data_IF_802345240539
#
_entry.id   IF_802345240539
#
_cell.length_a   1.000
_cell.length_b   1.000
_cell.length_c   1.000
_cell.angle_alpha   90.00
_cell.angle_beta   90.00
_cell.angle_gamma   90.00
#
_symmetry.space_group_name_H-M   'P 1'
#
loop_
_entity.id
_entity.type
_entity.pdbx_description
1 polymer ?
#
# COMPACT_ATOMS: atom_id res chain seq x y z
N UNK A 1 11.53 1.47 -3.72
CA UNK A 1 10.72 2.53 -3.21
C UNK A 1 10.24 1.64 -1.57
N UNK A 2 10.46 2.76 -1.05
CA UNK A 2 10.38 2.48 0.20
C UNK A 2 9.39 3.00 0.59
N UNK A 3 8.02 2.12 1.03
CA UNK A 3 7.02 2.62 1.37
C UNK A 3 6.76 2.58 2.78
N UNK A 4 6.68 3.88 3.69
CA UNK A 4 6.64 3.33 5.13
C UNK A 4 4.93 3.12 5.27
N UNK A 5 4.81 2.08 6.48
CA UNK A 5 3.86 1.47 6.80
C UNK A 5 3.22 1.97 8.37
N UNK A 6 2.03 2.18 8.09
CA UNK A 6 1.59 2.60 9.73
C UNK A 6 1.73 1.48 10.58
N UNK A 7 2.36 2.11 11.41
CA UNK A 7 1.95 1.20 13.12
C UNK A 7 0.19 1.06 13.21
N UNK A 8 0.17 -0.34 14.28
CA UNK A 8 -1.29 -0.40 15.18
C UNK A 8 -1.48 1.29 15.62
N UNK A 9 -0.95 1.78 16.54
CA UNK A 9 -0.75 3.03 16.96
C UNK A 9 -1.33 4.30 16.24
N UNK A 10 -0.47 4.41 15.05
CA UNK A 10 -1.10 5.07 14.14
C UNK A 10 -2.57 4.88 13.44
N UNK A 11 -2.46 3.74 13.33
CA UNK A 11 -3.89 3.41 13.11
C UNK A 11 -5.23 3.95 13.97
N UNK A 12 -4.96 3.38 15.34
CA UNK A 12 -5.77 3.67 15.94
C UNK A 12 -5.71 4.85 16.38
N UNK A 13 -5.34 5.43 16.44
CA UNK A 13 -4.96 7.56 16.85
C UNK A 13 -5.94 8.05 15.58
N UNK A 14 -5.61 7.61 14.31
CA UNK A 14 -5.80 8.03 13.07
C UNK A 14 -8.16 7.61 13.25
N UNK A 15 -7.93 6.69 13.06
CA UNK A 15 -9.63 6.08 12.84
C UNK A 15 -10.43 5.75 14.19
N UNK A 16 -9.84 6.23 15.34
CA UNK A 16 -9.79 6.03 16.85
C UNK A 16 -9.84 4.58 17.23
N UNK A 17 -9.79 4.64 18.53
CA UNK A 17 -9.04 2.89 19.22
C UNK A 17 -10.58 2.07 19.49
N UNK A 18 -11.18 2.76 19.29
CA UNK A 18 -12.70 1.90 19.64
C UNK A 18 -13.21 1.37 18.75
N UNK A 19 -13.41 2.44 17.32
CA UNK A 19 -13.68 1.84 15.79
C UNK A 19 -12.90 0.42 15.54
N UNK A 20 -11.56 1.11 15.31
CA UNK A 20 -10.40 0.21 14.87
C UNK A 20 -10.41 -1.37 15.81
N UNK A 21 -10.90 -1.19 17.27
CA UNK A 21 -10.38 -2.45 18.38
C UNK A 21 -11.90 -3.21 17.73
N UNK A 22 -13.19 -2.30 17.48
CA UNK A 22 -14.29 -3.20 17.50
C UNK A 22 -14.70 -3.98 15.79
N UNK A 23 -13.15 -3.34 15.13
CA UNK A 23 -13.45 -4.11 13.71
C UNK A 23 -12.27 -5.36 13.57
N UNK A 24 -11.36 -5.21 14.36
CA UNK A 24 -9.88 -5.68 14.69
C UNK A 24 -9.90 -6.98 15.47
N UNK A 25 -10.84 -7.14 16.42
CA UNK A 25 -11.16 -8.27 17.26
C UNK A 25 -11.62 -9.33 16.41
N UNK A 26 -11.38 -10.45 16.47
CA UNK A 26 -12.07 -11.68 15.66
C UNK A 26 -13.17 -11.77 15.96
N UNK A 27 -14.30 -12.08 15.65
CA UNK A 27 -15.56 -12.21 15.55
C UNK A 27 -15.94 -13.17 16.55
N UNK A 28 -15.21 -14.39 16.68
CA UNK A 28 -14.70 -15.59 17.49
C UNK A 28 -14.79 -15.41 19.04
N UNK A 29 -14.27 -13.99 18.87
CA UNK A 29 -13.54 -13.83 20.54
C UNK A 29 -14.29 -12.27 21.44
N UNK A 30 -14.64 -12.46 22.64
CA UNK A 30 -15.19 -11.62 23.36
C UNK A 30 -14.38 -9.97 22.86
N UNK A 31 -15.44 -9.06 23.07
CA UNK A 31 -14.97 -7.41 23.10
C UNK A 31 -13.80 -7.01 24.06
N UNK A 32 -13.11 -6.78 23.64
CA UNK A 32 -12.06 -5.99 24.86
C UNK A 32 -11.84 -4.45 24.87
N UNK A 33 -11.84 -3.77 25.87
CA UNK A 33 -11.55 -2.70 25.92
C UNK A 33 -10.84 -2.09 25.01
N UNK A 34 -10.65 -0.56 24.42
CA UNK A 34 -10.04 -0.19 23.49
C UNK A 34 -8.72 0.04 24.05
N UNK A 35 -8.91 0.68 25.53
CA UNK A 35 -7.63 0.95 26.04
C UNK A 35 -6.34 -0.10 26.15
N UNK A 36 -6.69 -1.21 26.08
CA UNK A 36 -6.28 -2.51 26.21
C UNK A 36 -4.94 -2.42 25.21
N UNK A 37 -6.25 -2.10 24.01
CA UNK A 37 -5.22 -2.46 22.25
C UNK A 37 -4.52 -1.14 22.24
N UNK A 38 -4.78 -0.05 22.76
CA UNK A 38 -3.94 1.23 22.49
C UNK A 38 -2.45 1.02 24.17
N UNK A 39 -2.88 0.35 24.86
CA UNK A 39 -1.50 0.30 25.79
C UNK A 39 -0.64 -1.20 25.08
N UNK A 40 -1.45 -1.89 24.59
CA UNK A 40 -0.37 -3.09 24.19
C UNK A 40 0.19 -2.48 23.01
N UNK A 41 -0.31 -1.75 21.86
CA UNK A 41 0.38 -1.12 20.43
C UNK A 41 1.39 -0.16 21.21
N UNK A 42 1.12 0.32 22.03
CA UNK A 42 2.42 1.14 22.52
C UNK A 42 3.57 0.52 22.84
N UNK A 43 3.48 -0.77 23.73
CA UNK A 43 4.68 -1.54 24.14
C UNK A 43 4.62 -1.27 25.75
N UNK A 44 3.37 -0.60 26.23
CA UNK A 44 3.05 -0.52 27.77
C UNK A 44 2.92 -1.97 28.42
N UNK A 45 3.39 -1.57 30.09
CA UNK A 45 3.04 -3.07 31.24
C UNK A 45 1.53 -3.50 31.33
N UNK A 46 1.28 -4.40 30.99
CA UNK A 46 0.05 -5.29 30.71
C UNK A 46 -0.72 -5.69 32.19
N UNK A 47 0.05 -5.54 32.96
CA UNK A 47 0.28 -6.41 34.45
C UNK A 47 -1.26 -6.77 34.95
N UNK A 48 -1.64 -5.62 34.95
CA UNK A 48 -2.78 -4.90 35.22
C UNK A 48 -3.89 -5.39 34.31
N UNK A 49 -4.00 -5.72 33.80
CA UNK A 49 -5.39 -6.41 32.58
C UNK A 49 -5.13 -8.02 32.62
N UNK A 50 -6.16 -8.51 32.76
CA UNK A 50 -7.12 -9.88 32.38
C UNK A 50 -5.82 -10.63 30.87
N UNK A 51 -5.13 -11.85 31.37
CA UNK A 51 -4.47 -12.45 30.65
C UNK A 51 -5.30 -13.02 29.08
N UNK A 52 -6.09 -13.33 28.96
CA UNK A 52 -7.26 -13.57 28.39
C UNK A 52 -7.66 -12.34 27.34
N UNK A 53 -7.46 -11.24 27.91
CA UNK A 53 -8.01 -10.03 27.36
C UNK A 53 -6.42 -9.53 26.57
N UNK A 54 -5.68 -9.96 27.31
CA UNK A 54 -3.82 -9.17 26.82
C UNK A 54 -3.88 -10.56 25.71
N UNK A 55 -4.28 -11.55 25.95
CA UNK A 55 -3.80 -12.60 24.49
C UNK A 55 -5.05 -12.01 23.71
N UNK A 56 -6.48 -11.93 23.88
CA UNK A 56 -6.91 -10.87 22.34
C UNK A 56 -6.22 -10.30 22.03
N UNK A 57 -5.94 -9.28 22.78
CA UNK A 57 -5.38 -7.77 22.04
C UNK A 57 -3.91 -8.09 21.10
N UNK A 58 -3.06 -9.61 21.32
CA UNK A 58 -2.04 -9.67 20.89
C UNK A 58 -2.65 -10.26 19.16
N UNK A 59 -3.59 -11.29 19.54
CA UNK A 59 -4.23 -11.75 17.94
C UNK A 59 -4.84 -10.41 16.98
N UNK A 60 -5.19 -9.45 17.55
CA UNK A 60 -5.97 -8.41 17.14
C UNK A 60 -5.05 -7.39 16.89
N UNK A 61 -3.68 -7.21 17.33
CA UNK A 61 -2.45 -6.70 16.35
C UNK A 61 -1.93 -7.06 15.63
N UNK A 62 -1.85 -8.71 15.77
CA UNK A 62 -1.64 -9.55 14.39
C UNK A 62 -2.39 -9.26 13.30
N UNK A 63 -4.07 -9.46 13.07
CA UNK A 63 -4.58 -9.14 12.49
C UNK A 63 -4.50 -7.65 11.57
N UNK A 64 -4.60 -6.66 12.76
CA UNK A 64 -4.03 -5.19 11.91
C UNK A 64 -2.82 -5.32 11.27
N UNK A 65 -1.54 -6.06 11.77
CA UNK A 65 0.01 -6.05 10.83
C UNK A 65 -0.42 -6.56 9.64
N UNK A 66 -1.46 -7.71 9.69
CA UNK A 66 -1.71 -8.75 8.44
C UNK A 66 -2.87 -7.85 7.40
N UNK A 67 -3.36 -6.69 7.70
CA UNK A 67 -4.85 -5.62 7.19
C UNK A 67 -3.37 -4.90 6.09
N UNK A 68 -2.70 -4.00 7.26
CA UNK A 68 -1.60 -3.40 6.72
C UNK A 68 -0.72 -3.67 5.60
N UNK A 69 -0.21 -5.06 6.22
CA UNK A 69 0.56 -6.21 4.67
C UNK A 69 -0.06 -6.44 3.57
N UNK A 70 -1.25 -6.26 3.43
CA UNK A 70 -2.08 -6.83 2.19
C UNK A 70 -2.43 -5.73 1.12
N UNK A 71 -2.91 -4.14 2.49
CA UNK A 71 -2.82 -2.68 1.90
C UNK A 71 -1.49 -2.03 1.25
N UNK A 72 -0.19 -2.81 1.30
CA UNK A 72 0.85 -2.74 1.18
C UNK A 72 1.20 -3.25 -0.17
N UNK A 73 0.51 -4.23 0.03
CA UNK A 73 0.64 -5.25 -1.29
C UNK A 73 -0.12 -5.06 -2.69
N UNK A 74 -1.31 -4.20 -2.34
CA UNK A 74 -2.00 -4.11 -3.34
C UNK A 74 -1.59 -2.29 -3.84
N UNK A 75 -1.27 -1.59 -2.79
CA UNK A 75 -0.77 -0.51 -3.69
C UNK A 75 0.64 -0.66 -4.14
N UNK A 76 1.40 -1.62 -4.36
CA UNK A 76 2.76 -2.04 -4.85
C UNK A 76 2.26 -2.42 -6.21
N UNK A 77 1.31 -2.90 -6.66
CA UNK A 77 0.79 -3.41 -7.77
C UNK A 77 0.28 -2.50 -8.33
N UNK A 78 0.06 -1.12 -7.82
CA UNK A 78 0.18 0.31 -8.71
C UNK A 78 0.68 0.98 -8.99
N UNK A 79 1.89 1.02 -8.03
CA UNK A 79 3.40 1.71 -7.95
C UNK A 79 4.12 0.64 -8.96
N UNK A 80 3.97 -0.47 -9.59
CA UNK A 80 4.83 -1.37 -10.14
C UNK A 80 5.54 -0.44 -11.52
N UNK A 81 4.55 0.68 -12.01
CA UNK A 81 4.75 1.48 -13.33
C UNK A 81 5.36 2.85 -13.02
N UNK A 82 6.19 3.37 -11.90
CA UNK A 82 6.62 4.23 -11.15
C UNK A 82 8.30 3.94 -11.90
N UNK A 83 9.01 5.04 -11.99
CA UNK A 83 10.39 5.13 -12.37
C UNK A 83 11.53 4.44 -11.09
N UNK A 84 11.97 3.51 -11.51
CA UNK A 84 13.16 3.21 -9.95
C UNK A 84 14.02 4.06 -9.47
N UNK A 85 13.87 4.56 -8.29
CA UNK A 85 14.29 5.06 -8.14
C UNK A 85 13.61 6.65 -7.20
N UNK A 86 11.96 6.61 -8.08
CA UNK A 86 11.18 7.72 -7.35
C UNK A 86 10.33 6.76 -6.64
N UNK A 87 10.37 8.17 -5.57
CA UNK A 87 9.46 7.30 -4.14
C UNK A 87 7.83 7.52 -4.67
N UNK A 88 7.31 7.32 -3.60
CA UNK A 88 5.44 6.94 -3.94
C UNK A 88 5.18 8.77 -3.35
N UNK A 89 4.14 9.04 -3.83
CA UNK A 89 3.68 10.58 -3.16
C UNK A 89 3.10 10.12 -1.63
N UNK A 90 3.31 11.30 -1.13
CA UNK A 90 3.25 11.28 0.35
C UNK A 90 1.83 10.79 0.63
N UNK A 91 1.01 11.01 -0.18
CA UNK A 91 0.00 10.94 0.12
C UNK A 91 -0.09 9.12 -0.36
N UNK A 92 0.14 8.83 -0.45
CA UNK A 92 0.56 7.32 -0.82
C UNK A 92 0.09 6.31 1.32
N UNK A 93 1.15 7.28 1.83
CA UNK A 93 0.87 6.54 3.11
C UNK A 93 0.01 7.15 3.58
N UNK A 94 -1.12 7.55 3.44
CA UNK A 94 -2.32 8.17 3.84
C UNK A 94 -3.61 7.23 3.16
N UNK A 95 -3.57 6.99 2.27
CA UNK A 95 -4.45 5.64 1.35
C UNK A 95 -3.90 4.50 1.93
N UNK A 96 -3.07 4.20 2.06
CA UNK A 96 -2.44 2.68 2.75
C UNK A 96 -3.03 2.27 4.07
N UNK A 97 -3.06 3.42 5.11
CA UNK A 97 -3.58 3.34 6.18
C UNK A 97 -5.15 3.30 5.76
N UNK A 98 -6.42 3.91 4.84
CA UNK A 98 -7.74 3.65 5.05
C UNK A 98 -7.65 1.79 3.83
N UNK A 99 -6.78 1.29 2.92
CA UNK A 99 -6.92 0.29 2.63
C UNK A 99 -6.92 -0.65 3.47
N UNK A 100 -5.67 -0.24 4.38
CA UNK A 100 -5.56 -1.51 5.73
C UNK A 100 -7.24 -1.18 7.15
N UNK A 101 -7.78 -0.21 6.73
CA UNK A 101 -8.96 -0.02 7.46
C UNK A 101 -10.05 -1.01 6.85
N UNK A 102 -9.73 -0.69 5.67
CA UNK A 102 -10.75 -1.45 4.71
C UNK A 102 -10.82 -3.09 4.52
N UNK A 103 -9.75 -3.25 5.12
CA UNK A 103 -9.23 -5.06 5.25
C UNK A 103 -9.47 -5.65 6.37
N UNK A 104 -9.84 -4.54 7.47
CA UNK A 104 -10.37 -5.46 8.81
C UNK A 104 -11.50 -5.54 8.90
N UNK A 105 -12.61 -5.05 7.82
CA UNK A 105 -14.02 -5.32 7.93
C UNK A 105 -14.22 -6.56 7.22
N UNK A 106 -15.33 -7.19 7.74
CA UNK A 106 -15.69 -8.50 6.80
C UNK A 106 -16.71 -7.94 5.53
N UNK A 107 -17.15 -9.05 4.92
CA UNK A 107 -17.87 -8.23 3.68
C UNK A 107 -19.19 -7.82 3.43
N UNK A 108 -19.87 -8.27 4.95
CA UNK A 108 -20.81 -7.87 5.07
C UNK A 108 -20.93 -5.98 5.54
N UNK A 109 -19.62 -5.89 6.67
CA UNK A 109 -19.54 -4.94 7.14
C UNK A 109 -18.94 -4.06 5.71
N UNK A 110 -18.46 -4.79 4.92
CA UNK A 110 -17.97 -3.71 3.88
C UNK A 110 -19.08 -2.99 2.92
N UNK A 111 -19.88 -4.15 2.63
CA UNK A 111 -21.21 -3.68 1.25
C UNK A 111 -21.64 -2.20 2.23
N UNK A 112 -21.83 -1.71 2.97
CA UNK A 112 -22.80 -0.78 4.03
C UNK A 112 -22.30 0.03 4.54
N UNK A 113 -20.74 -0.24 4.72
CA UNK A 113 -19.90 1.21 5.26
C UNK A 113 -19.31 2.13 4.37
N UNK A 114 -19.43 2.94 4.89
CA UNK A 114 -18.71 4.41 3.75
C UNK A 114 -17.16 4.49 4.09
N UNK A 115 -16.85 3.37 4.78
CA UNK A 115 -15.14 2.91 3.97
C UNK A 115 -15.17 2.25 2.92
N UNK A 116 -15.88 1.73 2.43
CA UNK A 116 -15.91 1.32 1.28
C UNK A 116 -16.27 2.17 -0.60
N UNK A 117 -16.69 2.83 0.22
CA UNK A 117 -16.67 4.39 -0.63
C UNK A 117 -15.06 5.43 -0.74
N UNK A 118 -14.96 5.42 0.60
CA UNK A 118 -13.86 5.49 0.56
C UNK A 118 -12.31 5.11 0.07
N UNK A 119 -12.20 3.52 0.11
CA UNK A 119 -11.51 2.34 -0.75
C UNK A 119 -11.59 3.10 -1.66
N UNK A 120 -12.81 2.54 -2.52
CA UNK A 120 -13.19 3.04 -4.45
C UNK A 120 -12.20 4.27 -4.33
N UNK A 121 -12.55 5.46 -3.82
CA UNK A 121 -12.03 6.44 -3.96
C UNK A 121 -10.10 6.36 -4.31
N UNK A 122 -9.82 5.98 -2.91
CA UNK A 122 -8.43 5.34 -2.70
C UNK A 122 -8.12 4.78 -4.37
N UNK A 123 -8.70 3.44 -4.30
CA UNK A 123 -8.19 3.08 -6.13
C UNK A 123 -8.24 4.03 -6.98
N UNK A 124 -8.79 4.29 -7.34
CA UNK A 124 -9.42 5.05 -8.25
C UNK A 124 -8.17 5.87 -8.51
N UNK A 125 -7.85 6.59 -7.23
CA UNK A 125 -6.22 7.63 -7.33
C UNK A 125 -5.39 7.45 -7.73
N UNK A 126 -5.11 5.94 -6.99
CA UNK A 126 -4.09 4.53 -7.56
C UNK A 126 -3.96 4.47 -8.75
N UNK A 127 -5.10 4.00 -9.73
CA UNK A 127 -5.34 3.53 -10.70
C UNK A 127 -4.55 4.75 -11.71
N UNK A 128 -5.00 6.15 -11.40
CA UNK A 128 -4.97 7.41 -12.25
C UNK A 128 -3.60 7.20 -12.20
N UNK A 129 -2.72 7.19 -10.96
CA UNK A 129 -1.55 7.74 -10.88
C UNK A 129 -0.48 6.33 -11.44
N UNK A 130 -1.16 5.25 -11.75
CA UNK A 130 -0.51 4.30 -12.14
C UNK A 130 -0.39 4.62 -14.11
N UNK A 131 -1.77 4.71 -14.28
CA UNK A 131 -2.15 5.39 -15.59
C UNK A 131 -0.76 6.24 -16.16
N UNK A 132 -0.87 7.08 -15.24
CA UNK A 132 0.26 8.57 -15.53
C UNK A 132 1.59 7.92 -15.67
N UNK A 133 2.53 7.21 -14.35
CA UNK A 133 3.63 6.63 -14.41
C UNK A 133 3.46 5.68 -15.90
N UNK A 134 2.46 4.73 -16.06
CA UNK A 134 2.69 4.11 -17.56
C UNK A 134 3.22 5.04 -18.76
N UNK A 135 2.42 6.32 -18.69
CA UNK A 135 2.38 6.83 -19.88
C UNK A 135 4.02 7.73 -20.35
N UNK A 136 4.03 8.20 -19.12
CA UNK A 136 5.02 9.15 -18.85
C UNK A 136 6.62 8.01 -19.06
N UNK A 137 6.12 6.81 -18.38
CA UNK A 137 7.76 6.00 -19.33
C UNK A 137 7.45 5.14 -20.36
N UNK A 138 6.36 5.22 -21.22
CA UNK A 138 6.64 5.27 -22.71
C UNK A 138 6.76 6.30 -23.04
N UNK A 139 6.59 7.39 -23.01
CA UNK A 139 6.86 8.53 -24.05
C UNK A 139 8.57 8.77 -23.13
N UNK A 140 8.87 8.49 -22.15
CA UNK A 140 10.67 8.47 -21.72
C UNK A 140 11.09 7.03 -22.83
N UNK A 141 10.42 5.95 -22.87
CA UNK A 141 11.13 4.77 -23.73
C UNK A 141 11.62 5.16 -25.14
N UNK A 142 10.41 6.47 -25.45
CA UNK A 142 10.22 6.83 -26.97
C UNK A 142 10.91 7.75 -27.59
N UNK A 143 11.84 8.60 -26.11
CA UNK A 143 12.94 9.44 -26.15
C UNK A 143 13.82 8.61 -26.11
N UNK A 144 14.28 7.63 -25.52
CA UNK A 144 15.73 6.74 -25.51
C UNK A 144 16.44 6.19 -26.55
N UNK A 145 17.04 7.12 -27.47
CA UNK A 145 17.83 6.66 -28.75
C UNK A 145 17.86 5.53 -29.54
N UNK A 146 16.82 5.57 -30.38
CA UNK A 146 17.16 4.89 -31.69
C UNK A 146 18.10 5.93 -32.16
N UNK A 147 19.36 5.57 -31.55
CA UNK A 147 19.92 6.10 -32.47
C UNK A 147 20.68 5.05 -33.32
N UNK A 148 20.09 5.52 -34.35
CA UNK A 148 20.39 4.95 -35.95
C UNK A 148 21.91 4.71 -36.16
N UNK A 149 23.07 4.20 -35.38
CA UNK A 149 24.15 4.06 -36.12
C UNK A 149 24.27 3.62 -37.65
N UNK A 150 23.60 4.32 -38.61
CA UNK A 150 24.10 3.99 -39.83
C UNK A 150 25.14 4.65 -40.67
N UNK A 151 26.63 3.19 -40.21
CA UNK A 151 27.84 3.78 -40.83
C UNK A 151 27.61 4.08 -42.32
N UNK A 152 27.62 4.73 -42.86
CA UNK A 152 27.09 5.14 -44.31
C UNK A 152 28.26 4.56 -45.17
N UNK A 153 28.07 3.24 -45.55
CA UNK A 153 29.26 2.58 -46.56
C UNK A 153 29.45 3.50 -47.80
N UNK A 154 30.35 4.49 -47.98
CA UNK A 154 30.08 5.64 -48.83
C UNK A 154 31.26 4.42 -50.11
N UNK A 155 30.33 4.00 -51.01
CA UNK A 155 30.79 3.17 -51.93
C UNK A 155 31.83 4.35 -52.89
N UNK A 156 33.46 3.73 -52.84
CA UNK A 156 34.12 4.62 -53.47
C UNK A 156 34.64 3.47 -54.87
N UNK A 157 34.79 4.60 -55.84
CA UNK A 157 34.94 3.70 -57.33
C UNK A 157 35.94 2.62 -56.91
N UNK A 158 36.84 2.32 -56.03
CA UNK A 158 37.90 1.51 -55.41
C UNK A 158 37.36 0.45 -55.81
N UNK A 159 35.81 0.14 -54.83
CA UNK A 159 35.50 -1.17 -54.23
C UNK A 159 34.71 -1.11 -55.99
N UNK A 160 34.69 -0.99 -56.95
CA UNK A 160 33.59 -1.25 -58.09
C UNK A 160 34.56 -1.85 -58.88
N UNK A 161 35.79 -2.23 -58.95
CA UNK A 161 36.80 -2.81 -59.59
C UNK A 161 36.94 -3.95 -60.11
N UNK A 162 36.35 -4.97 -58.87
CA UNK A 162 36.60 -6.34 -58.79
C UNK A 162 34.89 -7.19 -59.19
N UNK A 163 34.17 -6.66 -59.76
CA UNK A 163 33.13 -7.54 -60.76
C UNK A 163 33.96 -7.84 -61.97
#
# INVERSE_FOLDING_TARGET
MNLSLPSATQLLIRFGARDITQVAVPDDKRTIEPELLVAAAAGEPLDSWDAEDVAIAVVTLARIADAVTRARSEISFYLRFRPVGEDAPDWVVDDLAEIARYHLYDDAGKEVSTVRVLYKDVIKRLETLAKEDKERGAAEAGRSGMQLTSQPRLMSRTTLRSL
#
